data_IF_214012304349
#
_entry.id   IF_214012304349
#
_cell.length_a   1.000
_cell.length_b   1.000
_cell.length_c   1.000
_cell.angle_alpha   90.00
_cell.angle_beta   90.00
_cell.angle_gamma   90.00
#
_symmetry.space_group_name_H-M   'P 1'
#
loop_
_entity.id
_entity.type
_entity.pdbx_description
1 polymer ?
#
# COMPACT_ATOMS: atom_id res chain seq x y z
N UNK A 1 0.07 -0.61 -9.66
CA UNK A 1 -1.39 0.98 -9.31
C UNK A 1 -0.43 1.92 -8.24
N UNK A 2 -0.23 3.16 -8.60
CA UNK A 2 -0.52 3.83 -7.43
C UNK A 2 -2.05 5.14 -7.57
N UNK A 3 -1.98 4.94 -6.10
CA UNK A 3 -3.15 6.06 -5.66
C UNK A 3 -2.79 7.05 -4.70
N UNK A 4 -3.30 8.39 -5.54
CA UNK A 4 -3.85 9.38 -4.26
C UNK A 4 -4.58 10.13 -4.32
N UNK A 5 -5.29 10.65 -3.32
CA UNK A 5 -6.65 11.24 -3.16
C UNK A 5 -5.67 12.74 -3.23
N UNK A 6 -6.37 13.97 -3.58
CA UNK A 6 -5.55 15.06 -3.54
C UNK A 6 -6.75 15.99 -3.38
N UNK A 7 -6.14 16.98 -2.62
CA UNK A 7 -7.88 17.78 -2.47
C UNK A 7 -7.87 18.75 -3.35
N UNK A 8 -9.05 19.25 -3.68
CA UNK A 8 -9.67 19.90 -4.61
C UNK A 8 -9.19 21.39 -4.92
N UNK A 9 -8.49 21.60 -6.72
CA UNK A 9 -7.98 22.55 -6.96
C UNK A 9 -6.49 22.25 -6.37
N UNK A 10 -5.67 21.37 -5.54
CA UNK A 10 -4.27 20.95 -6.03
C UNK A 10 -3.69 20.04 -6.42
N UNK A 11 -4.39 19.66 -8.00
CA UNK A 11 -4.02 18.39 -8.50
C UNK A 11 -2.34 18.54 -9.13
N UNK A 12 -1.76 19.81 -9.41
CA UNK A 12 -0.37 19.71 -9.61
C UNK A 12 0.36 19.42 -8.65
N UNK A 13 0.11 19.41 -7.36
CA UNK A 13 0.73 19.58 -5.64
C UNK A 13 0.76 18.26 -5.79
N UNK A 14 -0.44 17.24 -5.54
CA UNK A 14 -0.36 15.64 -5.45
C UNK A 14 -0.19 15.09 -6.46
N UNK A 15 -0.30 15.22 -7.88
CA UNK A 15 0.36 14.34 -8.53
C UNK A 15 2.45 14.72 -8.52
N UNK A 16 2.35 16.06 -8.40
CA UNK A 16 4.06 16.01 -8.40
C UNK A 16 4.79 15.04 -6.58
N UNK A 17 3.98 15.47 -5.75
CA UNK A 17 4.00 14.65 -4.76
C UNK A 17 4.09 12.95 -4.71
N UNK A 18 2.98 12.48 -5.50
CA UNK A 18 3.17 11.19 -6.18
C UNK A 18 3.86 10.67 -7.11
N UNK A 19 4.17 11.43 -7.52
CA UNK A 19 5.09 11.13 -8.91
C UNK A 19 7.02 10.60 -8.33
N UNK A 20 7.30 12.39 -6.91
CA UNK A 20 8.00 11.95 -6.17
C UNK A 20 8.72 10.71 -5.65
N UNK A 21 7.62 10.52 -4.58
CA UNK A 21 7.11 9.03 -3.96
C UNK A 21 7.39 7.53 -4.99
N UNK A 22 6.90 7.73 -6.22
CA UNK A 22 6.67 6.88 -7.33
C UNK A 22 9.01 6.79 -7.84
N UNK A 23 9.24 8.01 -7.88
CA UNK A 23 10.69 7.74 -8.25
C UNK A 23 11.50 7.15 -6.91
N UNK A 24 11.41 7.71 -5.73
CA UNK A 24 11.80 7.69 -4.59
C UNK A 24 12.14 5.95 -4.55
N UNK A 25 10.68 5.44 -4.62
CA UNK A 25 10.71 3.94 -4.75
C UNK A 25 11.48 3.20 -5.79
N UNK A 26 11.00 3.74 -6.31
CA UNK A 26 12.00 3.36 -8.04
C UNK A 26 13.47 3.01 -8.03
N UNK A 27 14.15 4.43 -7.32
CA UNK A 27 15.78 4.50 -7.41
C UNK A 27 16.26 3.57 -6.29
N UNK A 28 15.45 3.65 -5.22
CA UNK A 28 16.03 3.33 -3.77
C UNK A 28 15.08 2.22 -2.67
N UNK A 29 13.88 1.70 -3.51
CA UNK A 29 13.53 0.45 -3.01
C UNK A 29 12.42 0.87 -1.85
N UNK A 30 11.86 -0.19 -1.25
CA UNK A 30 11.42 -0.30 0.25
C UNK A 30 12.39 -0.55 1.26
N UNK A 31 12.17 0.24 2.46
CA UNK A 31 13.22 0.16 3.53
C UNK A 31 12.51 -1.48 4.47
N UNK A 32 13.22 -1.83 5.18
CA UNK A 32 13.27 -2.96 6.08
C UNK A 32 11.74 -2.73 7.66
N UNK A 33 11.49 -1.47 7.24
CA UNK A 33 10.71 -1.32 8.48
C UNK A 33 9.18 -1.26 7.57
N UNK A 34 9.03 -0.41 6.66
CA UNK A 34 7.90 -0.89 5.49
C UNK A 34 7.87 -2.25 5.38
N UNK A 35 8.37 -2.73 4.66
CA UNK A 35 8.28 -4.63 4.88
C UNK A 35 7.29 -4.75 6.18
N UNK A 36 8.15 -5.01 7.20
CA UNK A 36 7.55 -5.19 8.57
C UNK A 36 6.25 -4.51 8.73
N UNK A 37 6.01 -3.48 8.72
CA UNK A 37 4.80 -2.61 8.74
C UNK A 37 3.91 -3.53 7.93
N UNK A 38 3.98 -3.67 6.75
CA UNK A 38 3.33 -4.79 5.83
C UNK A 38 2.82 -6.28 5.91
N UNK A 39 3.83 -6.54 6.32
CA UNK A 39 3.75 -8.23 7.02
C UNK A 39 2.81 -7.87 8.26
N UNK A 40 3.21 -7.03 9.27
CA UNK A 40 2.55 -6.81 10.24
C UNK A 40 1.21 -6.84 9.88
N UNK A 41 0.40 -5.55 8.79
CA UNK A 41 -0.71 -5.62 8.80
C UNK A 41 -1.59 -6.65 8.01
N UNK A 42 -0.36 -7.11 6.74
CA UNK A 42 -1.39 -8.67 6.03
C UNK A 42 -1.66 -9.55 7.11
N UNK A 43 -1.03 -9.59 8.48
CA UNK A 43 -1.54 -10.79 9.20
C UNK A 43 -2.22 -10.56 10.09
N UNK A 44 -2.33 -9.70 10.67
CA UNK A 44 -3.83 -8.85 11.47
C UNK A 44 -4.88 -8.81 10.87
N UNK A 45 -5.08 -8.42 9.16
CA UNK A 45 -6.24 -8.49 8.51
C UNK A 45 -6.61 -9.69 8.56
N UNK A 46 -5.86 -10.91 8.00
CA UNK A 46 -5.67 -12.44 8.23
C UNK A 46 -6.35 -13.05 9.13
N UNK A 47 -5.73 -12.76 10.21
CA UNK A 47 -6.27 -12.86 12.12
C UNK A 47 -7.71 -12.83 12.45
N UNK A 48 -8.08 -11.14 11.69
CA UNK A 48 -9.39 -11.18 11.78
C UNK A 48 -10.80 -11.48 11.22
N UNK A 49 -10.17 -11.51 9.72
CA UNK A 49 -10.97 -12.77 8.70
C UNK A 49 -11.02 -14.30 9.29
N UNK A 50 -10.16 -14.30 9.87
CA UNK A 50 -10.37 -15.87 10.11
C UNK A 50 -11.22 -16.19 11.83
N UNK A 51 -10.92 -14.74 12.75
CA UNK A 51 -11.60 -14.70 13.72
C UNK A 51 -13.44 -14.52 13.43
N UNK A 52 -13.67 -14.00 12.48
CA UNK A 52 -14.64 -13.73 11.77
C UNK A 52 -15.71 -14.12 10.65
N UNK A 53 -14.95 -15.33 10.66
CA UNK A 53 -15.30 -16.30 9.17
C UNK A 53 -16.69 -16.72 9.75
N UNK A 54 -17.00 -17.21 10.52
CA UNK A 54 -18.42 -17.43 11.05
C UNK A 54 -19.40 -16.23 11.43
N UNK A 55 -18.87 -14.97 11.03
CA UNK A 55 -20.15 -13.94 10.47
C UNK A 55 -20.14 -13.06 9.50
N UNK A 56 -19.74 -14.05 8.18
CA UNK A 56 -19.45 -13.50 7.59
C UNK A 56 -20.78 -13.74 6.25
N UNK A 57 -21.51 -12.82 5.95
CA UNK A 57 -22.76 -12.75 4.83
C UNK A 57 -22.34 -13.32 3.38
N UNK A 58 -23.39 -14.01 3.43
CA UNK A 58 -23.41 -15.23 2.20
C UNK A 58 -22.85 -14.89 1.18
N UNK A 59 -22.95 -13.71 0.68
CA UNK A 59 -22.62 -13.40 -0.78
C UNK A 59 -21.38 -13.37 -0.88
N UNK A 60 -20.57 -12.94 0.46
CA UNK A 60 -18.87 -13.38 0.35
C UNK A 60 -18.41 -15.11 0.33
N UNK A 61 -19.15 -15.73 1.25
CA UNK A 61 -19.42 -17.16 1.03
C UNK A 61 -19.54 -17.50 -0.33
N UNK A 62 -20.40 -17.31 -1.22
CA UNK A 62 -20.60 -17.56 -2.74
C UNK A 62 -19.62 -16.70 -3.73
N UNK A 63 -18.61 -15.80 -3.18
CA UNK A 63 -17.78 -15.54 -4.08
C UNK A 63 -16.14 -16.50 -4.41
N UNK A 64 -16.52 -17.52 -3.16
CA UNK A 64 -14.97 -18.06 -3.52
C UNK A 64 -14.71 -19.59 -4.12
N UNK A 65 -15.98 -20.09 -3.81
CA UNK A 65 -16.78 -21.25 -4.64
C UNK A 65 -16.63 -20.74 -5.85
N UNK A 66 -17.41 -19.54 -6.55
CA UNK A 66 -17.18 -19.06 -8.13
C UNK A 66 -16.61 -18.68 -8.55
N UNK A 67 -15.74 -17.85 -7.87
CA UNK A 67 -13.87 -18.02 -8.57
C UNK A 67 -13.19 -19.35 -8.85
N UNK A 68 -13.56 -20.24 -8.28
CA UNK A 68 -12.85 -21.46 -7.96
C UNK A 68 -13.10 -22.13 -9.42
N UNK A 69 -14.60 -21.76 -9.53
CA UNK A 69 -15.52 -22.68 -10.69
C UNK A 69 -14.42 -21.69 -12.39
N UNK A 70 -15.25 -20.04 -11.99
CA UNK A 70 -14.70 -19.60 -13.13
C UNK A 70 -13.04 -19.50 -13.50
N UNK A 71 -11.97 -20.00 -12.57
CA UNK A 71 -10.56 -18.96 -12.77
C UNK A 71 -9.71 -20.11 -12.52
N UNK A 72 -10.39 -21.26 -11.58
CA UNK A 72 -9.23 -22.42 -11.18
C UNK A 72 -9.02 -21.71 -9.69
N UNK A 73 -8.98 -20.65 -9.25
CA UNK A 73 -8.52 -20.07 -7.99
C UNK A 73 -8.60 -21.27 -7.10
N UNK A 74 -7.75 -21.15 -5.90
CA UNK A 74 -8.06 -21.79 -4.88
C UNK A 74 -9.17 -21.85 -3.49
N UNK A 75 -9.68 -23.06 -3.24
CA UNK A 75 -10.69 -22.46 -2.34
C UNK A 75 -10.19 -23.06 -0.96
N UNK A 76 -10.24 -22.15 -0.59
CA UNK A 76 -9.28 -22.05 1.02
C UNK A 76 -9.91 -21.11 1.76
N UNK A 77 -10.68 -22.04 3.39
CA UNK A 77 -11.61 -21.56 4.23
C UNK A 77 -10.10 -20.49 5.21
N UNK A 78 -11.03 -19.24 5.77
CA UNK A 78 -10.10 -18.30 6.59
C UNK A 78 -8.82 -18.86 7.01
N UNK A 79 -9.02 -19.40 7.88
CA UNK A 79 -7.68 -20.21 8.62
C UNK A 79 -7.16 -20.67 7.98
N UNK A 80 -6.90 -21.95 6.45
CA UNK A 80 -6.25 -22.07 5.66
C UNK A 80 -5.09 -20.82 5.05
N UNK A 81 -5.63 -19.81 4.84
CA UNK A 81 -5.31 -18.78 4.43
C UNK A 81 -4.36 -17.75 4.82
N UNK A 82 -5.09 -17.97 6.65
CA UNK A 82 -3.68 -17.13 7.68
C UNK A 82 -2.92 -18.02 7.99
N UNK A 83 -2.80 -19.77 7.82
CA UNK A 83 -1.84 -20.91 8.15
C UNK A 83 -0.83 -20.59 6.82
N UNK A 84 -1.53 -19.97 5.47
CA UNK A 84 -0.44 -20.09 4.61
C UNK A 84 0.12 -18.98 4.72
N UNK A 85 -0.40 -17.72 5.04
CA UNK A 85 0.43 -16.48 5.19
C UNK A 85 1.41 -16.45 6.27
N UNK A 86 0.95 -17.19 7.16
CA UNK A 86 1.93 -17.35 8.56
C UNK A 86 2.97 -18.21 8.25
N UNK A 87 3.39 -18.77 6.99
CA UNK A 87 3.95 -20.02 6.68
C UNK A 87 4.88 -19.20 5.50
N UNK A 88 4.72 -18.30 4.94
CA UNK A 88 5.06 -17.56 3.77
C UNK A 88 5.41 -16.04 4.18
N UNK A 89 5.04 -15.22 5.11
CA UNK A 89 5.60 -14.18 5.33
C UNK A 89 7.06 -14.15 6.64
N UNK A 90 7.18 -14.81 7.16
CA UNK A 90 8.64 -15.18 7.26
C UNK A 90 9.98 -15.16 6.48
N UNK A 91 9.55 -15.70 5.41
CA UNK A 91 10.58 -16.00 4.37
C UNK A 91 10.56 -15.17 3.33
N UNK A 92 9.61 -13.64 2.87
CA UNK A 92 10.09 -12.97 2.19
C UNK A 92 10.86 -11.96 2.87
N UNK A 93 12.12 -12.05 1.88
CA UNK A 93 13.50 -10.80 2.19
C UNK A 93 12.76 -9.52 0.87
N UNK A 94 13.36 -8.64 1.86
CA UNK A 94 13.09 -7.11 1.27
C UNK A 94 14.07 -6.83 -0.22
N UNK A 95 15.43 -7.68 -0.47
CA UNK A 95 16.19 -7.50 -1.51
C UNK A 95 14.96 -8.17 -2.64
N UNK A 96 14.54 -9.55 -2.32
CA UNK A 96 13.24 -9.84 -3.32
C UNK A 96 12.91 -8.91 -3.83
N UNK A 97 11.50 -8.11 -2.77
CA UNK A 97 10.72 -7.09 -3.17
C UNK A 97 11.23 -6.20 -3.65
N UNK A 98 12.46 -5.31 -3.38
CA UNK A 98 13.30 -4.54 -3.76
C UNK A 98 13.60 -4.75 -5.27
N UNK A 99 14.01 -5.95 -5.87
CA UNK A 99 14.60 -6.63 -7.15
C UNK A 99 13.18 -6.16 -8.22
N UNK A 100 11.73 -6.82 -7.59
CA UNK A 100 10.84 -6.59 -7.89
C UNK A 100 9.98 -5.53 -8.92
N UNK A 101 10.54 -4.26 -7.75
CA UNK A 101 10.14 -2.91 -7.70
C UNK A 101 10.68 -2.61 -9.69
N UNK A 102 12.42 -2.53 -9.23
CA UNK A 102 13.35 -2.65 -10.84
C UNK A 102 12.72 -3.06 -11.93
N UNK A 103 12.09 -4.45 -11.69
CA UNK A 103 11.20 -5.00 -12.98
C UNK A 103 10.39 -3.93 -13.38
N UNK A 104 9.12 -3.62 -12.07
CA UNK A 104 7.92 -3.15 -12.69
C UNK A 104 7.51 -1.67 -12.79
N UNK A 105 8.42 -1.41 -11.87
CA UNK A 105 8.38 0.86 -12.05
C UNK A 105 9.52 1.44 -12.90
N UNK A 106 8.76 1.05 -14.41
CA UNK A 106 9.18 1.63 -15.62
C UNK A 106 8.99 3.14 -15.61
N UNK A 107 9.84 3.63 -16.94
CA UNK A 107 9.56 4.78 -17.12
C UNK A 107 8.74 4.91 -17.89
N UNK A 108 8.92 3.29 -19.47
CA UNK A 108 7.24 3.62 -20.20
C UNK A 108 6.24 2.97 -19.55
N UNK A 109 5.48 3.02 -20.28
CA UNK A 109 3.94 2.61 -20.51
C UNK A 109 2.98 3.05 -19.16
N UNK A 110 3.70 4.37 -18.87
CA UNK A 110 2.72 5.24 -18.06
C UNK A 110 1.09 5.26 -18.28
N UNK A 111 -0.08 5.41 -17.44
CA UNK A 111 -0.99 5.79 -17.53
C UNK A 111 -1.03 6.79 -16.07
N UNK A 112 -1.65 8.37 -16.96
CA UNK A 112 -2.31 9.03 -15.14
C UNK A 112 -3.76 9.36 -15.52
N UNK A 113 -4.37 8.72 -14.61
CA UNK A 113 -6.10 9.13 -14.78
C UNK A 113 -6.31 10.01 -13.44
N UNK A 114 -6.95 11.19 -14.06
CA UNK A 114 -7.27 11.89 -12.76
C UNK A 114 -8.92 12.07 -12.81
N UNK A 115 -9.56 11.25 -11.54
CA UNK A 115 -11.01 11.73 -11.31
C UNK A 115 -11.43 12.78 -11.03
N UNK A 116 -12.39 13.68 -11.30
CA UNK A 116 -12.64 14.94 -10.63
C UNK A 116 -14.18 15.38 -10.81
N UNK A 117 -14.39 16.50 -9.65
CA UNK A 117 -15.89 16.77 -10.66
C UNK A 117 -15.70 17.44 -11.83
N UNK A 118 -16.79 17.65 -12.54
CA UNK A 118 -16.99 18.80 -13.74
C UNK A 118 -16.19 20.50 -13.62
N UNK A 119 -16.46 20.74 -12.59
CA UNK A 119 -16.54 21.83 -12.02
C UNK A 119 -15.25 22.40 -11.77
N UNK A 120 -14.28 21.26 -11.84
CA UNK A 120 -13.13 21.58 -11.29
C UNK A 120 -12.00 20.94 -12.74
N UNK A 121 -12.68 20.35 -13.89
CA UNK A 121 -11.48 20.04 -14.97
C UNK A 121 -10.94 20.78 -15.76
N UNK A 122 -11.35 22.04 -15.00
CA UNK A 122 -10.42 23.02 -15.98
C UNK A 122 -8.88 23.32 -15.25
N UNK A 123 -8.95 22.59 -13.79
CA UNK A 123 -7.96 22.92 -12.98
C UNK A 123 -6.74 21.60 -12.97
N UNK A 124 -7.10 20.68 -13.88
CA UNK A 124 -6.36 19.62 -14.41
C UNK A 124 -5.26 20.05 -15.13
N UNK A 125 -3.86 19.67 -14.95
CA UNK A 125 -2.64 20.20 -15.64
C UNK A 125 -2.79 19.47 -16.64
N UNK A 126 -2.58 19.70 -17.71
CA UNK A 126 -2.38 19.48 -19.01
C UNK A 126 -1.60 18.36 -19.15
N UNK A 127 -1.73 17.96 -20.21
CA UNK A 127 -0.74 16.46 -21.10
C UNK A 127 0.41 16.98 -20.95
N UNK A 128 0.63 18.44 -21.36
CA UNK A 128 2.17 18.45 -22.03
C UNK A 128 2.70 18.78 -20.24
N UNK A 129 2.07 19.69 -19.47
CA UNK A 129 2.48 19.83 -18.33
C UNK A 129 2.98 18.17 -17.21
N UNK A 130 2.06 17.68 -17.52
CA UNK A 130 2.19 16.13 -17.06
C UNK A 130 3.87 15.27 -17.49
N UNK A 131 3.67 15.80 -18.82
CA UNK A 131 4.91 15.70 -19.56
C UNK A 131 5.94 15.85 -18.98
N UNK A 132 6.67 17.49 -18.62
CA UNK A 132 7.00 17.91 -18.18
C UNK A 132 7.49 17.74 -16.44
N UNK A 133 6.68 17.18 -15.91
CA UNK A 133 6.75 16.79 -14.41
C UNK A 133 7.72 15.64 -14.55
N UNK A 134 6.95 14.69 -15.07
CA UNK A 134 7.68 13.58 -15.42
C UNK A 134 8.61 13.31 -15.47
N UNK A 135 9.10 14.24 -16.44
CA UNK A 135 10.82 15.05 -16.91
C UNK A 135 11.63 15.13 -15.57
N UNK A 136 11.06 16.70 -15.69
CA UNK A 136 11.95 16.69 -13.63
C UNK A 136 12.30 15.95 -13.19
N UNK A 137 10.97 15.28 -12.64
CA UNK A 137 10.92 14.75 -11.33
C UNK A 137 11.85 13.05 -11.56
N UNK A 138 11.81 12.65 -13.19
CA UNK A 138 12.96 11.81 -13.33
C UNK A 138 14.33 11.92 -13.22
N UNK A 139 14.82 13.11 -13.49
CA UNK A 139 16.17 14.17 -14.02
C UNK A 139 16.72 14.40 -12.10
N UNK A 140 15.21 14.87 -11.37
CA UNK A 140 15.53 15.21 -9.95
C UNK A 140 16.66 14.49 -8.76
N UNK A 141 18.02 15.00 -9.11
CA UNK A 141 18.74 14.67 -7.76
C UNK A 141 18.68 14.97 -6.75
N UNK A 142 18.25 15.73 -6.57
CA UNK A 142 17.47 16.29 -5.20
C UNK A 142 16.75 14.89 -3.97
N UNK A 143 16.03 14.24 -4.64
CA UNK A 143 15.49 13.14 -4.32
C UNK A 143 16.43 12.13 -3.94
N UNK A 144 16.20 11.83 -2.22
CA UNK A 144 16.27 11.09 -1.70
C UNK A 144 15.83 9.84 -0.63
N UNK A 145 16.43 8.70 -0.28
CA UNK A 145 15.89 7.77 0.06
C UNK A 145 14.76 7.95 1.45
N UNK A 146 13.94 7.28 1.38
CA UNK A 146 13.33 7.46 2.58
C UNK A 146 13.90 7.28 3.82
N UNK A 147 13.54 8.27 4.91
CA UNK A 147 14.11 7.98 6.07
C UNK A 147 13.03 7.50 6.88
N UNK A 148 13.28 6.47 7.57
CA UNK A 148 12.65 5.99 8.81
C UNK A 148 12.51 7.12 9.67
N UNK A 149 11.37 7.60 10.26
CA UNK A 149 11.59 7.75 11.94
C UNK A 149 11.32 6.97 12.67
N UNK A 150 12.72 7.35 13.93
CA UNK A 150 12.46 6.43 14.89
C UNK A 150 10.97 5.88 16.00
N UNK A 151 10.34 4.96 15.29
CA UNK A 151 9.27 4.33 16.17
C UNK A 151 9.86 4.34 17.43
N UNK A 152 9.10 5.21 18.42
CA UNK A 152 9.20 5.13 19.82
C UNK A 152 8.24 3.64 19.86
N UNK A 153 9.17 2.76 20.42
CA UNK A 153 8.69 1.23 20.77
C UNK A 153 7.86 0.71 22.00
N UNK A 154 7.28 2.10 22.71
CA UNK A 154 6.02 2.06 23.43
C UNK A 154 5.47 3.14 23.42
N UNK A 155 4.19 3.40 23.23
CA UNK A 155 3.25 4.56 24.11
C UNK A 155 3.29 5.43 24.58
N UNK A 156 4.20 4.99 25.77
CA UNK A 156 4.67 5.37 27.40
C UNK A 156 6.27 5.34 27.60
N UNK A 157 6.87 6.44 28.26
CA UNK A 157 7.97 5.86 28.59
C UNK A 157 7.70 4.93 30.57
N UNK A 158 6.61 5.32 30.69
CA UNK A 158 6.39 4.61 32.29
C UNK A 158 4.83 4.58 32.01
N UNK A 159 4.19 2.74 32.70
CA UNK A 159 3.47 2.26 32.43
C UNK A 159 2.20 3.29 33.62
N UNK A 160 1.05 3.40 33.25
CA UNK A 160 0.16 3.70 34.61
C UNK A 160 0.13 2.92 34.93
N UNK A 161 -0.19 2.99 36.45
CA UNK A 161 -0.14 2.31 37.43
C UNK A 161 -1.88 1.19 37.75
N UNK A 162 -1.42 -0.16 37.37
CA UNK A 162 -2.92 -0.91 37.96
C UNK A 162 -3.73 -0.05 38.37
N UNK A 163 -4.90 0.37 37.96
CA UNK A 163 -6.07 0.92 38.56
C UNK A 163 -6.88 -0.62 39.39
N UNK A 164 -7.38 -0.03 40.63
CA UNK A 164 -8.23 -0.91 41.50
C UNK A 164 -9.57 -0.59 40.84
N UNK A 165 -10.22 -2.22 40.91
CA UNK A 165 -11.73 -2.08 40.46
C UNK A 165 -12.07 -2.01 42.08
N UNK A 166 -12.63 -1.28 42.18
CA UNK A 166 -13.63 -1.47 43.66
C UNK A 166 -15.31 -1.89 43.47
N UNK A 167 -15.16 -3.03 43.41
CA UNK A 167 -16.41 -3.88 43.34
C UNK A 167 -17.82 -3.38 44.66
#
# INVERSE_FOLDING_TARGET
TIYASIRDGQFEKGINAALIENERVRRYGFTEGELERTKALYKNSYERSALEAAKQQSSRLVSAPLNNFLSGGLLMSASQRLDALNSILPVIQLEEVNALIKNWMRHDNRVIMVNTKESDKDKIPTEDKLKSLLNEISNDATIEPYKEDEIASALMTTMPAKGRVNS
#
